data_IF_987103900650
#
_entry.id   IF_987103900650
#
_cell.length_a   1.000
_cell.length_b   1.000
_cell.length_c   1.000
_cell.angle_alpha   90.00
_cell.angle_beta   90.00
_cell.angle_gamma   90.00
#
_symmetry.space_group_name_H-M   'P 1'
#
loop_
_entity.id
_entity.type
_entity.pdbx_description
1 polymer ?
#
# COMPACT_ATOMS: atom_id res chain seq x y z
N UNK A 1 21.32 -73.17 -74.83
CA UNK A 1 21.40 -73.41 -73.85
C UNK A 1 21.74 -72.16 -73.14
N UNK A 2 20.70 -71.47 -72.46
CA UNK A 2 21.05 -70.63 -71.56
C UNK A 2 19.81 -70.48 -70.36
N UNK A 3 20.30 -70.96 -69.46
CA UNK A 3 19.36 -70.82 -68.36
C UNK A 3 18.88 -69.42 -67.67
N UNK A 4 17.69 -68.80 -67.47
CA UNK A 4 17.58 -67.60 -66.57
C UNK A 4 17.33 -67.92 -65.08
N UNK A 5 18.06 -67.65 -64.36
CA UNK A 5 17.69 -67.55 -62.96
C UNK A 5 17.07 -66.23 -62.46
N UNK A 6 15.62 -66.10 -62.63
CA UNK A 6 14.91 -65.43 -61.75
C UNK A 6 14.77 -64.52 -60.82
N UNK A 7 15.02 -63.48 -60.02
CA UNK A 7 15.56 -63.35 -58.58
C UNK A 7 14.31 -62.34 -58.26
N UNK A 8 13.62 -63.58 -57.23
CA UNK A 8 12.84 -62.41 -56.33
C UNK A 8 13.21 -61.65 -55.53
N UNK A 9 12.44 -60.43 -55.57
CA UNK A 9 12.97 -59.25 -54.98
C UNK A 9 12.39 -58.95 -53.73
N UNK A 10 12.44 -59.76 -52.30
CA UNK A 10 11.44 -59.98 -50.78
C UNK A 10 11.29 -58.39 -50.26
N UNK A 11 10.66 -57.47 -50.49
CA UNK A 11 10.42 -56.01 -50.57
C UNK A 11 10.23 -56.16 -48.65
N UNK A 12 11.23 -55.88 -47.31
CA UNK A 12 10.73 -55.95 -46.27
C UNK A 12 10.31 -54.50 -45.97
N UNK A 13 9.06 -54.43 -45.69
CA UNK A 13 8.36 -53.10 -45.29
C UNK A 13 8.97 -52.81 -43.97
N UNK A 14 9.56 -52.19 -43.53
CA UNK A 14 10.35 -51.20 -42.66
C UNK A 14 8.66 -50.76 -41.84
N UNK A 15 8.16 -51.38 -40.86
CA UNK A 15 7.41 -50.58 -40.02
C UNK A 15 8.21 -49.24 -39.40
N UNK A 16 8.39 -48.60 -39.61
CA UNK A 16 8.77 -46.89 -39.08
C UNK A 16 8.16 -47.03 -37.76
N UNK A 17 7.59 -47.72 -36.52
CA UNK A 17 7.40 -46.86 -35.37
C UNK A 17 7.32 -45.22 -35.42
N UNK A 18 6.22 -44.41 -35.55
CA UNK A 18 6.65 -43.94 -35.28
C UNK A 18 6.68 -42.91 -33.44
N UNK A 19 7.65 -42.45 -33.12
CA UNK A 19 7.98 -42.67 -31.76
C UNK A 19 6.69 -41.46 -31.74
N UNK A 20 5.86 -41.97 -31.01
CA UNK A 20 4.50 -41.33 -30.36
C UNK A 20 5.40 -40.24 -29.18
N UNK A 21 5.77 -38.93 -30.02
CA UNK A 21 6.07 -37.82 -28.77
C UNK A 21 5.05 -37.95 -27.89
N UNK A 22 6.01 -38.05 -26.93
CA UNK A 22 5.24 -37.84 -25.43
C UNK A 22 4.72 -36.33 -25.58
N UNK A 23 3.70 -36.05 -24.84
CA UNK A 23 3.64 -34.30 -24.82
C UNK A 23 4.48 -34.00 -24.29
N UNK A 24 5.65 -33.41 -24.64
CA UNK A 24 6.35 -32.18 -23.85
C UNK A 24 5.51 -31.94 -22.97
N UNK A 25 5.99 -31.66 -21.44
CA UNK A 25 5.03 -31.28 -20.84
C UNK A 25 5.70 -29.55 -20.19
N UNK A 26 5.37 -28.90 -21.29
CA UNK A 26 5.60 -27.46 -21.98
C UNK A 26 4.89 -26.67 -20.74
N UNK A 27 5.99 -26.44 -19.93
CA UNK A 27 5.60 -25.30 -18.78
C UNK A 27 5.43 -24.09 -19.39
N UNK A 28 4.36 -23.60 -19.18
CA UNK A 28 3.42 -22.28 -19.84
C UNK A 28 3.55 -21.19 -18.39
N UNK A 29 4.83 -20.70 -18.80
CA UNK A 29 5.28 -19.43 -17.69
C UNK A 29 3.83 -18.27 -17.86
N UNK A 30 4.22 -17.98 -16.21
CA UNK A 30 3.05 -16.41 -16.12
C UNK A 30 4.27 -15.57 -16.04
N UNK A 31 3.18 -14.22 -16.85
CA UNK A 31 3.86 -13.59 -16.78
C UNK A 31 3.65 -12.13 -16.01
N UNK A 32 3.83 -11.77 -15.15
CA UNK A 32 3.21 -10.40 -14.34
C UNK A 32 3.41 -8.74 -14.36
N UNK A 33 2.26 -8.24 -14.26
CA UNK A 33 2.18 -6.97 -14.29
C UNK A 33 1.47 -6.50 -13.40
N UNK A 34 2.53 -5.46 -12.42
CA UNK A 34 2.03 -5.20 -11.18
C UNK A 34 2.02 -3.31 -11.42
N UNK A 35 0.54 -2.95 -11.15
CA UNK A 35 0.39 -1.63 -11.16
C UNK A 35 -0.13 -1.13 -10.19
N UNK A 36 0.34 0.24 -9.48
CA UNK A 36 -0.40 0.80 -8.14
C UNK A 36 -1.53 1.34 -8.65
N UNK A 37 -2.65 1.43 -7.88
CA UNK A 37 -3.71 2.25 -8.19
C UNK A 37 -3.36 3.55 -7.56
N UNK A 38 -3.02 4.55 -8.78
CA UNK A 38 -2.54 6.00 -8.05
C UNK A 38 -4.12 6.58 -8.23
N UNK A 39 -4.51 7.65 -7.27
CA UNK A 39 -5.25 9.04 -7.57
C UNK A 39 -4.09 10.24 -7.56
N UNK A 40 -3.52 10.59 -8.76
CA UNK A 40 -2.96 11.85 -8.48
C UNK A 40 -0.98 11.63 -8.09
N UNK A 41 -0.03 11.56 -8.78
CA UNK A 41 0.73 11.99 -9.12
C UNK A 41 2.15 11.44 -7.92
N UNK A 42 1.88 10.09 -7.55
CA UNK A 42 3.03 10.06 -6.81
C UNK A 42 3.04 8.21 -6.81
N UNK A 43 3.34 7.61 -7.83
CA UNK A 43 3.50 6.18 -7.62
C UNK A 43 3.51 5.52 -8.96
N UNK A 44 4.98 5.37 -9.07
CA UNK A 44 5.28 4.84 -9.73
C UNK A 44 6.67 3.93 -9.20
N UNK A 45 6.87 2.23 -9.62
CA UNK A 45 7.68 1.79 -9.14
C UNK A 45 8.85 2.26 -9.67
N UNK A 46 9.90 2.12 -8.65
CA UNK A 46 11.13 2.34 -9.57
C UNK A 46 11.96 1.27 -9.79
N UNK A 47 13.15 1.76 -10.73
CA UNK A 47 14.13 0.41 -10.81
C UNK A 47 14.71 0.12 -9.73
N UNK A 48 14.48 -1.53 -9.62
CA UNK A 48 14.55 -2.41 -8.24
C UNK A 48 13.66 -2.31 -7.17
N UNK A 49 12.75 -1.89 -7.57
CA UNK A 49 11.85 -2.17 -6.88
C UNK A 49 11.51 -3.59 -6.59
N UNK A 50 10.76 -4.61 -5.42
CA UNK A 50 11.05 -5.48 -5.22
C UNK A 50 9.36 -6.22 -5.04
N UNK A 51 8.73 -7.15 -5.29
CA UNK A 51 7.16 -7.27 -4.63
C UNK A 51 7.08 -8.96 -4.73
N UNK A 52 7.03 -9.48 -3.71
CA UNK A 52 6.19 -10.83 -4.01
C UNK A 52 4.70 -11.32 -4.18
N UNK A 53 5.27 -12.18 -5.04
CA UNK A 53 3.55 -13.10 -5.84
C UNK A 53 3.70 -14.33 -5.47
N UNK A 54 2.77 -14.63 -5.08
CA UNK A 54 1.68 -15.95 -4.46
C UNK A 54 0.73 -16.11 -5.86
N UNK A 55 0.82 -17.68 -6.59
CA UNK A 55 -0.19 -17.94 -7.29
C UNK A 55 -1.27 -19.01 -6.38
N UNK A 56 -2.51 -18.98 -6.48
CA UNK A 56 -2.98 -19.84 -5.63
C UNK A 56 -4.02 -20.82 -6.59
N UNK A 57 -4.17 -22.16 -6.92
CA UNK A 57 -4.72 -22.40 -7.76
C UNK A 57 -6.14 -22.96 -7.44
N UNK A 58 -7.29 -22.91 -8.07
CA UNK A 58 -8.62 -23.43 -8.41
C UNK A 58 -8.66 -24.86 -8.14
N UNK A 59 -9.73 -25.09 -7.34
CA UNK A 59 -9.91 -26.50 -7.52
C UNK A 59 -12.06 -26.55 -8.48
N UNK A 60 -11.55 -26.86 -9.35
CA UNK A 60 -12.67 -26.36 -10.05
C UNK A 60 -13.20 -25.37 -10.16
N UNK A 61 -14.24 -24.86 -9.56
CA UNK A 61 -14.38 -23.89 -9.47
C UNK A 61 -14.57 -22.88 -7.87
N UNK A 62 -13.80 -23.81 -7.51
CA UNK A 62 -13.96 -23.39 -5.72
C UNK A 62 -12.25 -22.74 -5.89
N UNK A 63 -12.14 -21.23 -5.28
CA UNK A 63 -10.80 -20.98 -5.07
C UNK A 63 -9.99 -21.82 -3.57
N UNK A 64 -8.58 -21.66 -4.09
CA UNK A 64 -7.91 -21.99 -2.85
C UNK A 64 -7.72 -21.20 -1.95
N UNK A 65 -7.03 -21.91 -0.75
CA UNK A 65 -6.28 -21.10 -0.07
C UNK A 65 -5.27 -20.11 0.01
N UNK A 66 -4.71 -18.97 0.37
CA UNK A 66 -3.46 -18.67 0.63
C UNK A 66 -2.74 -18.91 1.52
N UNK A 67 -1.97 -19.77 1.59
CA UNK A 67 -0.82 -20.19 2.72
C UNK A 67 0.59 -19.93 2.43
N UNK A 68 1.50 -20.30 3.44
CA UNK A 68 2.80 -20.01 3.27
C UNK A 68 3.71 -20.78 2.39
N UNK A 69 3.47 -21.76 2.05
CA UNK A 69 3.82 -22.97 1.23
C UNK A 69 2.58 -23.34 0.54
N UNK A 70 3.14 -24.45 -0.50
CA UNK A 70 2.20 -25.07 -1.20
C UNK A 70 1.33 -24.79 -2.52
N UNK A 71 1.65 -23.47 -2.31
CA UNK A 71 0.77 -22.58 -3.64
C UNK A 71 1.23 -23.41 -5.22
N UNK A 72 0.51 -22.81 -6.21
CA UNK A 72 1.05 -22.78 -7.83
C UNK A 72 2.66 -21.99 -7.83
N UNK A 73 2.58 -20.82 -6.76
CA UNK A 73 4.03 -20.03 -6.64
C UNK A 73 3.97 -19.29 -4.95
N UNK A 74 5.18 -19.40 -4.66
CA UNK A 74 4.62 -19.10 -2.85
C UNK A 74 5.84 -18.17 -3.23
N UNK A 75 5.70 -16.70 -2.42
CA UNK A 75 6.79 -15.39 -2.13
C UNK A 75 7.39 -15.20 -3.47
N UNK A 76 7.11 -15.67 -5.03
CA UNK A 76 7.81 -15.51 -6.14
C UNK A 76 8.61 -14.25 -6.11
N UNK A 77 9.66 -13.72 -6.10
CA UNK A 77 10.50 -12.60 -5.86
C UNK A 77 10.26 -12.20 -7.97
N UNK A 78 9.67 -10.78 -8.00
CA UNK A 78 9.62 -10.05 -8.99
C UNK A 78 10.33 -8.44 -8.77
N UNK A 79 11.13 -8.25 -9.54
CA UNK A 79 11.87 -7.15 -9.48
C UNK A 79 11.57 -6.15 -10.81
N UNK A 80 10.99 -4.90 -10.74
CA UNK A 80 11.01 -3.84 -11.35
C UNK A 80 12.02 -3.05 -12.27
N UNK A 81 12.68 -3.40 -13.77
CA UNK A 81 13.47 -2.77 -14.49
C UNK A 81 13.16 -1.29 -15.24
N UNK A 82 12.31 -0.98 -14.53
CA UNK A 82 11.99 0.18 -15.40
C UNK A 82 11.10 0.35 -16.61
N UNK A 83 11.15 -1.23 -17.02
CA UNK A 83 10.28 -0.81 -17.81
C UNK A 83 9.01 -2.89 -17.91
N UNK A 84 9.42 -3.18 -16.86
CA UNK A 84 8.68 -4.14 -16.67
C UNK A 84 9.20 -5.43 -15.41
N UNK A 85 8.26 -6.29 -14.54
CA UNK A 85 8.45 -7.01 -14.29
C UNK A 85 9.22 -8.78 -14.21
N UNK A 86 10.65 -8.77 -13.24
CA UNK A 86 11.03 -9.81 -14.09
C UNK A 86 11.68 -10.31 -12.73
N UNK A 87 11.48 -12.17 -12.88
CA UNK A 87 12.24 -12.97 -11.69
C UNK A 87 13.24 -14.03 -12.54
N UNK A 88 14.16 -14.22 -11.18
CA UNK A 88 15.44 -15.10 -11.75
C UNK A 88 14.53 -16.50 -11.49
N UNK A 89 13.66 -16.97 -11.04
CA UNK A 89 12.54 -17.65 -11.15
C UNK A 89 11.37 -17.76 -11.36
N UNK A 90 11.01 -18.19 -13.35
CA UNK A 90 10.03 -18.14 -13.28
C UNK A 90 9.03 -19.45 -12.67
N UNK A 91 7.80 -18.70 -12.51
CA UNK A 91 6.58 -19.18 -12.30
C UNK A 91 5.52 -19.83 -13.55
N UNK A 92 5.23 -20.86 -13.18
CA UNK A 92 4.33 -21.36 -14.13
C UNK A 92 2.70 -21.86 -13.94
N UNK A 93 1.94 -21.83 -15.10
CA UNK A 93 0.52 -22.34 -14.87
C UNK A 93 0.79 -23.48 -14.50
N UNK A 94 -0.18 -23.93 -13.63
CA UNK A 94 -0.14 -25.55 -12.92
C UNK A 94 -0.57 -26.13 -14.56
N UNK A 95 -0.95 -26.17 -15.85
CA UNK A 95 -2.08 -26.25 -16.76
C UNK A 95 -2.66 -24.97 -17.41
N UNK A 96 -2.85 -25.73 -18.68
CA UNK A 96 -3.70 -24.42 -19.77
C UNK A 96 -5.45 -24.41 -19.45
N UNK A 97 -5.74 -25.34 -18.41
CA UNK A 97 -7.40 -25.12 -18.18
C UNK A 97 -7.74 -24.70 -16.34
N UNK A 98 -6.88 -24.66 -15.44
CA UNK A 98 -7.02 -24.23 -13.90
C UNK A 98 -6.50 -23.11 -13.85
N UNK A 99 -7.78 -22.07 -13.62
CA UNK A 99 -7.05 -20.66 -13.19
C UNK A 99 -6.97 -20.11 -11.92
N UNK A 100 -6.55 -19.51 -11.24
CA UNK A 100 -5.82 -18.94 -10.61
C UNK A 100 -6.00 -17.84 -9.72
N UNK A 101 -6.04 -17.48 -8.38
CA UNK A 101 -5.86 -16.01 -7.76
C UNK A 101 -4.60 -16.19 -7.54
N UNK A 102 -4.18 -14.66 -7.99
CA UNK A 102 -2.72 -13.95 -7.78
C UNK A 102 -2.81 -13.13 -6.39
N UNK A 103 -1.45 -13.03 -5.53
CA UNK A 103 -1.68 -11.77 -4.77
C UNK A 103 -0.77 -11.04 -4.89
N UNK A 104 -0.55 -9.71 -4.83
CA UNK A 104 0.83 -9.33 -4.60
C UNK A 104 0.95 -8.50 -3.25
N UNK A 105 2.58 -8.16 -3.08
CA UNK A 105 2.80 -7.33 -2.13
C UNK A 105 4.17 -6.49 -1.99
N UNK A 106 3.89 -5.23 -1.60
CA UNK A 106 5.54 -4.53 -1.74
C UNK A 106 5.53 -3.58 -0.26
N UNK A 107 6.31 -3.70 0.36
CA UNK A 107 7.84 -4.22 -0.34
C UNK A 107 8.24 -5.69 0.14
N UNK A 108 8.45 -6.25 -0.88
CA UNK A 108 9.04 -7.69 -1.24
C UNK A 108 10.19 -7.93 0.44
N UNK A 109 9.67 -9.62 1.27
CA UNK A 109 10.23 -9.70 2.34
C UNK A 109 10.42 -11.39 2.03
N UNK A 110 11.57 -11.96 2.51
CA UNK A 110 12.26 -13.05 1.77
C UNK A 110 11.62 -14.09 2.96
N UNK A 111 11.20 -13.76 4.32
CA UNK A 111 10.74 -14.31 5.35
C UNK A 111 9.00 -13.77 5.86
N UNK A 112 8.59 -14.34 5.15
CA UNK A 112 6.82 -13.90 5.39
C UNK A 112 5.86 -14.70 6.15
N UNK A 113 4.63 -13.70 6.63
CA UNK A 113 3.69 -14.82 7.61
C UNK A 113 2.45 -13.68 7.09
N UNK A 114 1.91 -15.39 6.22
CA UNK A 114 0.48 -15.34 5.43
C UNK A 114 -0.98 -13.92 6.10
N UNK A 115 -0.36 -14.67 7.73
CA UNK A 115 -2.07 -14.30 8.00
C UNK A 115 -1.54 -12.68 9.03
N UNK A 116 -0.42 -12.52 9.37
CA UNK A 116 0.66 -11.67 10.27
C UNK A 116 1.82 -10.82 9.84
N UNK A 117 2.22 -10.15 8.48
CA UNK A 117 3.31 -10.04 8.34
C UNK A 117 3.67 -8.87 8.88
N UNK A 118 4.21 -8.98 9.49
CA UNK A 118 5.17 -7.75 10.03
C UNK A 118 5.21 -6.59 9.68
N UNK A 119 5.34 -5.39 9.79
CA UNK A 119 5.64 -3.93 9.33
C UNK A 119 5.17 -2.91 10.29
N UNK A 120 6.21 -1.92 10.48
CA UNK A 120 6.56 -0.60 11.01
C UNK A 120 6.88 0.55 9.61
N UNK A 121 5.92 1.57 9.76
CA UNK A 121 6.50 2.97 9.34
C UNK A 121 7.89 3.49 10.31
N UNK A 122 7.90 4.74 9.29
CA UNK A 122 9.08 5.12 10.33
C UNK A 122 9.39 5.72 10.69
N UNK A 123 9.67 5.96 12.01
CA UNK A 123 8.86 7.15 12.99
C UNK A 123 9.61 8.66 12.92
N UNK A 124 11.14 8.73 12.10
CA UNK A 124 11.16 9.92 11.32
C UNK A 124 11.34 9.49 10.18
N UNK A 125 9.95 10.22 9.36
CA UNK A 125 9.67 10.25 7.78
C UNK A 125 10.43 11.98 7.30
N UNK A 126 11.32 12.22 7.92
CA UNK A 126 11.92 13.59 7.43
C UNK A 126 12.24 13.76 5.96
N UNK A 127 12.60 12.50 5.76
CA UNK A 127 13.36 12.59 4.27
C UNK A 127 12.45 11.76 3.20
N UNK A 128 12.95 11.58 2.41
CA UNK A 128 12.00 10.92 1.48
C UNK A 128 12.35 9.19 1.15
N UNK A 129 13.31 8.68 1.53
CA UNK A 129 13.83 7.54 1.44
C UNK A 129 12.73 6.78 2.57
N UNK A 130 12.92 7.66 4.12
CA UNK A 130 12.30 6.70 4.81
C UNK A 130 10.48 6.64 4.65
N UNK A 131 10.14 8.18 4.25
CA UNK A 131 8.82 8.34 3.59
C UNK A 131 7.96 7.35 2.61
N UNK A 132 8.96 7.29 1.69
CA UNK A 132 9.17 5.59 0.84
C UNK A 132 8.90 4.01 1.39
N UNK A 133 9.68 4.21 2.35
CA UNK A 133 9.75 3.43 3.26
C UNK A 133 9.04 2.80 4.22
N UNK A 134 7.49 3.56 4.21
CA UNK A 134 6.92 3.55 5.20
C UNK A 134 5.29 3.26 4.42
N UNK A 135 5.57 2.59 3.28
CA UNK A 135 4.75 2.64 2.68
C UNK A 135 4.29 1.07 2.25
N UNK A 136 3.08 0.03 2.23
CA UNK A 136 2.89 -0.92 2.05
C UNK A 136 1.50 -1.00 0.81
N UNK A 137 1.46 -2.11 -0.11
CA UNK A 137 1.15 -2.10 -1.34
C UNK A 137 0.60 -3.52 -1.14
N UNK A 138 -0.73 -3.80 -1.67
CA UNK A 138 -1.29 -5.07 -1.12
C UNK A 138 -2.52 -4.99 -2.81
N UNK A 139 -2.48 -6.49 -3.40
CA UNK A 139 -3.27 -6.64 -4.12
C UNK A 139 -3.37 -8.06 -4.87
N UNK A 140 -5.02 -7.89 -4.87
CA UNK A 140 -5.10 -9.14 -5.54
C UNK A 140 -6.35 -9.25 -6.70
N UNK A 141 -6.04 -10.04 -7.78
CA UNK A 141 -6.40 -10.46 -9.18
C UNK A 141 -7.26 -12.34 -9.06
N UNK A 142 -8.45 -12.00 -8.86
CA UNK A 142 -9.09 -13.12 -8.89
C UNK A 142 -9.59 -14.30 -9.95
N UNK A 143 -9.17 -15.38 -9.89
CA UNK A 143 -10.02 -16.68 -11.31
C UNK A 143 -9.67 -16.02 -12.39
N UNK A 144 -8.15 -16.11 -12.33
CA UNK A 144 -7.24 -15.35 -13.71
C UNK A 144 -7.41 -16.60 -14.53
N UNK A 145 -7.90 -16.83 -15.95
CA UNK A 145 -7.61 -17.91 -16.54
C UNK A 145 -6.35 -17.73 -16.99
N UNK A 146 -5.72 -19.38 -17.79
CA UNK A 146 -4.61 -19.36 -18.17
C UNK A 146 -4.24 -18.33 -19.11
N UNK A 147 -3.34 -17.52 -19.07
CA UNK A 147 -3.34 -16.91 -20.63
C UNK A 147 -1.20 -16.28 -20.86
N UNK A 148 -1.11 -16.45 -22.02
CA UNK A 148 0.17 -15.50 -22.70
C UNK A 148 0.63 -14.33 -22.27
N UNK A 149 -0.16 -13.42 -22.06
CA UNK A 149 -0.31 -12.03 -21.45
C UNK A 149 0.27 -12.36 -19.74
N UNK A 150 0.95 -11.06 -19.93
CA UNK A 150 0.86 -10.33 -18.75
C UNK A 150 -0.44 -10.36 -17.72
N UNK A 151 -0.34 -11.09 -16.04
CA UNK A 151 -1.33 -11.21 -15.47
C UNK A 151 -1.34 -9.53 -14.79
N UNK A 152 -1.93 -8.76 -14.59
CA UNK A 152 -2.19 -7.26 -13.99
C UNK A 152 -3.09 -7.85 -13.17
N UNK A 153 -2.11 -7.20 -11.94
CA UNK A 153 -2.20 -7.17 -10.27
C UNK A 153 -2.63 -5.67 -10.15
N UNK A 154 -3.22 -5.30 -9.63
CA UNK A 154 -3.84 -3.68 -9.31
C UNK A 154 -3.41 -3.79 -8.06
N UNK A 155 -2.56 -2.88 -7.27
CA UNK A 155 -2.38 -2.98 -6.11
C UNK A 155 -3.13 -1.86 -5.28
N UNK A 156 -3.61 -1.44 -3.97
CA UNK A 156 -3.73 -0.26 -3.30
C UNK A 156 -2.45 -0.24 -2.19
N UNK A 157 -2.77 1.02 -1.35
CA UNK A 157 -2.00 1.67 -0.03
C UNK A 157 -2.66 0.38 1.17
N UNK A 158 -2.20 -0.11 1.97
CA UNK A 158 -2.86 -0.93 2.59
C UNK A 158 -2.39 -0.29 4.12
N UNK A 159 -2.14 1.05 4.02
CA UNK A 159 -1.52 2.26 4.60
C UNK A 159 -2.63 3.55 4.54
N UNK A 160 -2.47 4.60 5.09
CA UNK A 160 -2.89 5.98 5.27
C UNK A 160 -2.09 6.46 5.13
N UNK A 161 -2.02 7.73 4.47
CA UNK A 161 -1.50 9.36 4.41
C UNK A 161 -1.94 10.61 4.58
N UNK A 162 -1.41 11.11 6.00
CA UNK A 162 -1.76 12.54 6.47
C UNK A 162 -1.29 13.41 5.43
N UNK A 163 -1.97 14.53 5.16
CA UNK A 163 -1.51 15.68 5.05
C UNK A 163 -1.06 16.80 5.73
N UNK A 164 -0.41 17.81 6.58
CA UNK A 164 -0.83 18.81 7.03
C UNK A 164 -0.88 19.97 6.51
N UNK A 165 -1.38 21.16 6.00
CA UNK A 165 -1.09 21.97 6.04
C UNK A 165 -1.61 22.89 6.73
N UNK A 166 -0.22 24.14 6.94
CA UNK A 166 -0.26 25.21 8.06
C UNK A 166 -0.11 26.21 7.29
N UNK A 167 -1.08 27.35 8.17
CA UNK A 167 -1.41 28.60 7.49
C UNK A 167 -1.07 29.75 8.62
N UNK A 168 -0.42 30.65 8.41
CA UNK A 168 -0.84 31.87 9.45
C UNK A 168 -2.13 32.22 9.43
N UNK A 169 -2.84 32.58 10.63
CA UNK A 169 -3.62 33.34 11.25
C UNK A 169 -3.36 34.73 11.90
N UNK A 170 -4.38 34.82 12.94
CA UNK A 170 -4.39 35.94 13.58
C UNK A 170 -2.71 36.33 14.30
N UNK A 171 -2.23 37.73 13.85
CA UNK A 171 -0.64 37.91 14.65
C UNK A 171 0.55 37.97 14.10
N UNK A 172 -0.09 37.19 12.47
CA UNK A 172 1.19 36.78 12.04
C UNK A 172 1.19 37.97 10.36
N UNK A 173 2.60 38.82 10.47
CA UNK A 173 2.70 39.03 9.17
C UNK A 173 3.13 38.43 8.10
N UNK A 174 2.66 38.29 6.78
CA UNK A 174 3.40 37.92 5.62
C UNK A 174 4.66 37.39 5.94
N UNK A 175 6.14 38.73 6.13
CA UNK A 175 7.01 38.51 6.19
C UNK A 175 7.44 37.72 7.69
N UNK A 176 7.08 38.04 8.68
CA UNK A 176 6.99 37.43 10.10
C UNK A 176 6.83 35.53 10.15
N UNK A 177 5.86 35.49 9.29
CA UNK A 177 5.33 33.75 8.87
C UNK A 177 6.06 33.61 7.98
N UNK A 178 6.98 33.93 7.18
CA UNK A 178 7.83 33.42 5.67
C UNK A 178 9.00 32.83 6.68
N UNK A 179 9.62 34.19 7.76
CA UNK A 179 10.63 33.40 8.51
C UNK A 179 10.50 32.98 9.39
N UNK A 180 8.98 32.62 9.64
CA UNK A 180 9.16 32.04 10.99
C UNK A 180 10.11 30.36 10.79
N UNK A 181 10.41 29.32 11.69
CA UNK A 181 10.59 28.30 12.15
C UNK A 181 9.39 27.33 12.27
N UNK A 182 9.30 26.13 11.66
CA UNK A 182 7.93 25.51 11.48
C UNK A 182 8.16 23.99 11.48
N UNK A 183 7.80 23.37 12.37
CA UNK A 183 7.79 21.83 12.47
C UNK A 183 6.39 21.33 12.94
N UNK A 184 6.03 20.25 12.45
CA UNK A 184 4.91 19.00 12.47
C UNK A 184 5.39 18.25 13.23
N UNK A 185 4.50 17.21 14.10
CA UNK A 185 4.22 16.11 14.48
C UNK A 185 3.33 15.58 14.26
N UNK A 186 2.78 14.30 14.14
CA UNK A 186 2.17 13.63 14.56
C UNK A 186 2.05 12.46 15.40
N UNK A 187 1.31 12.60 16.62
CA UNK A 187 1.26 12.25 17.94
C UNK A 187 0.41 11.23 18.28
N UNK A 188 0.75 10.50 19.18
CA UNK A 188 -0.03 9.33 19.69
C UNK A 188 -0.79 8.16 18.84
N UNK A 189 0.04 7.99 17.93
CA UNK A 189 -0.14 6.99 16.48
C UNK A 189 0.42 5.69 17.05
N UNK A 190 0.29 4.32 16.62
CA UNK A 190 1.05 3.15 16.41
C UNK A 190 1.58 3.29 15.32
N UNK A 191 3.12 2.77 15.44
CA UNK A 191 4.27 3.12 14.34
C UNK A 191 4.33 1.14 13.69
N UNK A 192 3.84 0.04 14.20
CA UNK A 192 4.00 -1.07 14.20
C UNK A 192 2.15 -1.47 13.66
N UNK A 193 2.77 -2.62 12.92
CA UNK A 193 1.40 -3.13 11.98
C UNK A 193 1.68 -4.84 11.90
N UNK A 194 0.78 -5.38 11.60
CA UNK A 194 1.03 -6.73 11.30
C UNK A 194 -0.16 -6.72 9.77
N UNK A 195 0.03 -7.36 8.66
CA UNK A 195 -0.75 -7.05 7.47
C UNK A 195 -1.00 -8.72 6.91
N UNK A 196 -2.09 -8.80 7.02
CA UNK A 196 -2.58 -9.97 6.59
C UNK A 196 -2.81 -10.04 4.79
N UNK A 197 -1.85 -10.68 4.56
CA UNK A 197 -1.25 -10.95 2.83
C UNK A 197 -2.57 -11.57 2.29
N UNK A 198 -3.69 -12.44 2.97
CA UNK A 198 -4.85 -12.58 1.98
C UNK A 198 -5.54 -11.98 2.09
N UNK A 199 -5.71 -10.78 2.76
CA UNK A 199 -7.12 -9.90 2.91
C UNK A 199 -6.31 -8.46 2.30
N UNK A 200 -4.62 -8.20 2.73
CA UNK A 200 -4.54 -6.75 2.64
C UNK A 200 -4.93 -5.75 3.71
N UNK A 201 -5.18 -6.43 5.19
CA UNK A 201 -5.79 -5.91 6.23
C UNK A 201 -4.51 -5.40 6.74
N UNK A 202 -4.02 -3.91 7.20
CA UNK A 202 -3.17 -3.73 8.86
C UNK A 202 -3.98 -3.39 9.59
N UNK A 203 -3.09 -4.28 10.72
CA UNK A 203 -3.92 -3.94 11.71
C UNK A 203 -2.57 -3.17 13.04
N UNK A 204 -2.93 -2.25 13.82
CA UNK A 204 -2.24 -1.49 14.13
C UNK A 204 -1.41 -1.95 15.36
N UNK A 205 0.03 -2.33 16.09
CA UNK A 205 0.31 -2.92 17.36
C UNK A 205 1.20 -2.17 18.11
N UNK A 206 1.89 -2.75 18.94
CA UNK A 206 2.77 -1.87 19.99
C UNK A 206 1.89 -0.72 20.71
N UNK A 207 3.10 0.22 21.00
CA UNK A 207 2.77 1.55 21.80
C UNK A 207 2.71 2.74 21.00
N UNK A 208 1.46 3.69 21.42
CA UNK A 208 1.60 5.16 20.52
C UNK A 208 3.11 5.39 20.55
N UNK A 209 3.02 6.02 19.43
CA UNK A 209 4.54 7.19 19.41
C UNK A 209 4.13 8.20 18.63
N UNK A 210 4.92 8.39 17.99
CA UNK A 210 5.25 9.97 17.39
C UNK A 210 5.96 9.74 15.90
N UNK A 211 4.91 10.27 14.86
CA UNK A 211 5.96 10.25 13.65
C UNK A 211 6.40 11.77 13.70
N UNK A 212 7.74 12.11 12.68
CA UNK A 212 8.14 13.05 12.47
C UNK A 212 7.78 13.34 10.86
N UNK A 213 6.82 14.15 10.34
CA UNK A 213 6.48 13.52 8.79
C UNK A 213 7.45 14.63 7.83
N UNK A 214 7.34 14.25 6.90
CA UNK A 214 8.11 14.91 5.23
C UNK A 214 7.86 16.09 5.64
N UNK A 215 8.57 17.06 5.50
CA UNK A 215 8.27 18.58 4.74
C UNK A 215 8.39 18.84 3.58
N UNK A 216 7.49 20.12 2.90
CA UNK A 216 7.66 20.05 1.30
C UNK A 216 7.82 21.43 0.88
N UNK A 217 7.43 21.91 0.02
CA UNK A 217 7.29 23.56 -0.17
C UNK A 217 6.20 24.10 0.61
N UNK A 218 4.90 23.46 0.29
CA UNK A 218 3.92 23.93 0.96
C UNK A 218 2.95 22.95 2.00
N UNK A 219 3.59 21.71 2.84
CA UNK A 219 2.74 20.85 3.52
C UNK A 219 3.61 19.72 4.06
N UNK A 220 3.13 18.88 5.26
CA UNK A 220 4.00 18.20 5.78
C UNK A 220 3.38 16.34 5.48
N UNK A 221 3.98 15.82 5.10
CA UNK A 221 3.09 14.81 5.04
C UNK A 221 3.87 13.30 5.36
N UNK A 222 3.11 12.59 5.90
CA UNK A 222 3.36 10.84 6.35
C UNK A 222 2.54 9.80 6.14
N UNK A 223 2.84 8.89 6.14
CA UNK A 223 2.31 7.46 5.94
C UNK A 223 2.31 7.09 7.35
N UNK A 224 0.95 6.18 7.58
CA UNK A 224 0.00 6.23 8.93
C UNK A 224 -0.87 5.28 8.87
N UNK A 225 -0.65 3.37 10.13
CA UNK A 225 -1.11 2.99 9.82
C UNK A 225 -2.53 3.05 10.41
N UNK A 226 -3.70 2.59 9.04
CA UNK A 226 -5.24 2.59 9.68
C UNK A 226 -5.27 2.09 11.35
N UNK A 227 -5.81 2.86 12.01
CA UNK A 227 -5.70 3.01 13.16
C UNK A 227 -7.04 4.18 13.84
N UNK A 228 -7.55 4.02 14.91
CA UNK A 228 -8.25 4.93 15.74
C UNK A 228 -7.61 5.28 16.75
N UNK A 229 -7.30 7.05 16.87
CA UNK A 229 -6.83 7.88 17.93
C UNK A 229 -7.93 7.97 18.95
N UNK A 230 -7.87 7.44 20.07
CA UNK A 230 -8.48 7.90 21.17
C UNK A 230 -9.06 9.50 21.09
N UNK A 231 -10.34 10.06 21.49
CA UNK A 231 -10.83 11.33 22.10
C UNK A 231 -10.30 12.00 22.86
N UNK A 232 -9.35 13.50 22.58
CA UNK A 232 -8.83 14.19 23.37
C UNK A 232 -7.49 13.84 23.32
N UNK A 233 -7.03 13.05 22.46
CA UNK A 233 -5.76 12.53 22.24
C UNK A 233 -4.69 13.72 21.62
N UNK A 234 -3.64 14.33 21.83
CA UNK A 234 -2.73 14.90 21.47
C UNK A 234 -2.35 14.25 19.59
N UNK A 235 -3.42 14.69 19.01
CA UNK A 235 -2.88 14.43 17.49
C UNK A 235 -2.10 14.80 16.56
N UNK A 236 -1.79 16.06 16.98
CA UNK A 236 -1.17 17.14 15.46
C UNK A 236 -0.53 17.87 16.59
N UNK A 237 1.07 18.00 16.64
CA UNK A 237 1.90 19.30 16.91
C UNK A 237 1.88 19.97 16.37
N UNK A 238 1.52 21.41 15.61
CA UNK A 238 2.93 22.56 15.19
C UNK A 238 3.89 23.05 16.58
N UNK A 239 4.76 23.28 16.08
CA UNK A 239 5.54 24.35 16.59
C UNK A 239 6.22 25.58 15.69
N UNK A 240 6.09 26.94 15.78
CA UNK A 240 6.24 28.00 15.14
C UNK A 240 7.12 28.98 16.03
N UNK A 241 8.65 29.18 15.84
CA UNK A 241 9.67 29.75 16.49
C UNK A 241 9.15 29.52 17.95
N UNK A 242 9.82 28.13 18.36
CA UNK A 242 9.53 27.66 19.86
C UNK A 242 8.59 27.02 20.37
N UNK A 243 6.89 28.31 20.05
CA UNK A 243 6.03 27.82 20.95
C UNK A 243 5.05 26.67 19.89
N UNK A 244 5.22 25.98 20.57
CA UNK A 244 3.75 24.63 19.99
C UNK A 244 2.17 24.72 20.53
N UNK A 245 1.91 24.37 19.52
CA UNK A 245 0.18 24.47 19.35
C UNK A 245 0.07 22.73 19.03
N UNK A 246 -1.52 22.72 20.09
CA UNK A 246 -1.45 21.26 19.73
C UNK A 246 -3.42 20.94 19.67
N UNK A 247 -3.22 20.21 18.58
CA UNK A 247 -4.67 19.70 18.31
C UNK A 247 -5.22 18.51 18.46
N UNK A 248 -6.17 18.73 19.43
CA UNK A 248 -6.37 17.47 20.27
C UNK A 248 -8.00 16.61 19.67
N UNK A 249 -7.84 15.88 19.20
CA UNK A 249 -9.30 15.15 18.71
C UNK A 249 -9.39 13.22 18.82
N UNK A 250 -10.14 12.90 18.75
CA UNK A 250 -10.23 11.55 18.29
C UNK A 250 -10.32 11.64 16.72
N UNK A 251 -9.68 10.44 16.40
CA UNK A 251 -9.56 10.47 14.21
C UNK A 251 -9.13 8.91 14.62
N UNK A 252 -9.98 8.38 13.27
CA UNK A 252 -9.97 7.56 12.38
C UNK A 252 -9.31 6.97 11.25
N UNK A 253 -7.99 6.62 10.80
CA UNK A 253 -7.15 6.90 9.75
C UNK A 253 -7.79 5.44 9.15
N UNK A 254 -7.93 5.64 7.59
CA UNK A 254 -8.37 4.38 6.88
C UNK A 254 -7.16 4.02 5.71
N UNK A 255 -7.21 2.76 5.74
CA UNK A 255 -6.61 1.90 4.26
C UNK A 255 -6.84 3.16 2.92
N UNK A 256 -5.77 2.72 2.04
CA UNK A 256 -6.16 3.53 1.07
C UNK A 256 -6.62 4.87 1.12
N UNK A 257 -6.25 5.75 2.18
CA UNK A 257 -7.17 7.14 1.81
C UNK A 257 -5.69 7.97 2.51
N UNK A 258 -6.02 9.05 2.04
CA UNK A 258 -5.56 10.72 2.22
C UNK A 258 -6.09 10.83 2.92
N UNK A 259 -5.48 11.96 4.04
CA UNK A 259 -6.48 12.75 5.64
C UNK A 259 -5.61 14.10 4.96
N UNK A 260 -6.35 14.75 4.83
CA UNK A 260 -5.71 16.25 4.67
C UNK A 260 -6.53 17.27 5.50
N UNK A 261 -5.28 17.99 6.51
CA UNK A 261 -5.39 18.75 7.51
C UNK A 261 -5.25 19.86 7.07
N UNK A 262 -5.66 21.30 6.98
CA UNK A 262 -5.44 22.81 7.33
C UNK A 262 -5.56 23.24 7.92
N UNK A 263 -4.27 23.32 8.99
CA UNK A 263 -4.04 23.92 10.24
C UNK A 263 -3.89 25.47 10.42
N UNK A 264 -4.70 26.50 10.62
CA UNK A 264 -4.24 27.69 10.86
C UNK A 264 -3.67 28.51 12.23
N UNK A 265 -2.84 28.80 12.60
CA UNK A 265 -2.25 29.09 13.76
C UNK A 265 -2.44 30.88 14.22
N UNK A 266 -3.22 30.74 15.18
CA UNK A 266 -3.54 32.07 15.41
C UNK A 266 -2.38 32.42 17.18
N UNK A 267 -1.56 33.15 16.82
CA UNK A 267 -0.09 33.84 17.65
C UNK A 267 -1.12 34.50 18.85
N UNK A 268 -2.13 35.58 18.53
CA UNK A 268 -2.52 36.06 19.48
C UNK A 268 -3.53 35.57 20.10
N UNK A 269 -4.18 34.61 19.51
CA UNK A 269 -5.13 34.25 20.65
C UNK A 269 -4.56 32.38 21.37
N UNK A 270 -3.00 31.93 21.39
CA UNK A 270 -2.50 30.85 21.65
C UNK A 270 -2.91 29.88 20.85
N UNK A 271 -3.84 29.86 19.73
CA UNK A 271 -4.55 28.95 18.85
C UNK A 271 -4.63 28.28 17.79
N UNK A 272 -5.39 27.07 17.49
CA UNK A 272 -5.19 26.87 15.85
C UNK A 272 -6.39 26.55 15.43
N UNK A 273 -7.30 26.94 13.94
CA UNK A 273 -8.21 26.48 13.70
C UNK A 273 -7.79 25.45 12.66
N UNK A 274 -8.87 23.94 12.75
CA UNK A 274 -8.41 22.83 12.06
C UNK A 274 -9.70 22.94 11.26
N UNK A 275 -9.39 22.60 9.86
CA UNK A 275 -10.28 21.56 8.82
C UNK A 275 -9.76 20.84 8.16
N UNK A 276 -10.38 19.33 8.22
CA UNK A 276 -10.17 18.57 7.93
C UNK A 276 -11.11 17.70 6.53
N UNK A 277 -10.37 17.64 5.72
CA UNK A 277 -10.51 17.31 4.19
C UNK A 277 -10.06 15.57 4.37
N UNK A 278 -10.97 14.66 3.87
CA UNK A 278 -10.93 13.05 3.06
C UNK A 278 -11.07 13.45 1.97
N UNK A 279 -9.87 12.81 1.07
CA UNK A 279 -9.96 12.40 0.08
C UNK A 279 -10.14 11.34 -0.78
N UNK A 280 -12.10 11.14 -0.34
CA UNK A 280 -12.80 9.55 -1.26
C UNK A 280 -13.58 11.49 -1.70
N UNK A 281 -14.50 10.93 -2.78
CA UNK A 281 -15.19 11.62 -3.64
C UNK A 281 -16.24 12.50 -3.16
N UNK A 282 -16.17 12.47 -1.99
CA UNK A 282 -17.19 13.48 -1.24
C UNK A 282 -16.61 14.52 -0.21
N UNK A 283 -16.51 15.58 -0.78
CA UNK A 283 -15.80 16.43 0.06
C UNK A 283 -16.74 17.30 1.30
N UNK A 284 -16.75 16.22 2.56
CA UNK A 284 -17.23 17.15 3.80
C UNK A 284 -15.76 17.52 4.66
N UNK A 285 -15.83 19.00 4.35
CA UNK A 285 -14.56 19.34 5.64
C UNK A 285 -15.68 19.42 6.66
N UNK A 286 -14.65 19.01 7.80
CA UNK A 286 -14.80 19.00 9.47
C UNK A 286 -14.35 20.11 9.76
N UNK A 287 -14.45 21.30 10.09
CA UNK A 287 -13.76 22.37 10.89
C UNK A 287 -13.66 22.15 12.79
N UNK A 288 -12.46 22.35 13.00
CA UNK A 288 -12.53 22.31 14.76
C UNK A 288 -11.39 23.32 14.98
N UNK A 289 -11.23 23.68 16.46
CA UNK A 289 -10.60 24.99 16.69
C UNK A 289 -9.47 23.85 18.21
N UNK A 290 -8.50 24.52 18.34
CA UNK A 290 -6.92 24.01 19.17
C UNK A 290 -6.52 25.09 19.36
N UNK A 291 -6.09 24.49 20.75
CA UNK A 291 -5.62 25.81 21.90
C UNK A 291 -3.77 25.87 21.97
N UNK A 292 -3.18 26.60 22.46
CA UNK A 292 -1.98 26.88 23.06
C UNK A 292 -1.95 25.48 24.29
N UNK A 293 -0.60 24.82 24.24
CA UNK A 293 -0.88 24.09 25.52
C UNK A 293 0.65 24.63 26.50
N UNK A 294 -0.14 25.64 27.48
CA UNK A 294 0.75 26.30 28.40
C UNK A 294 0.70 25.51 29.38
N UNK A 295 2.08 24.58 30.05
CA UNK A 295 2.69 23.79 30.95
C UNK A 295 1.57 23.86 32.51
N UNK A 296 0.74 24.98 32.80
CA UNK A 296 0.54 25.20 33.81
C UNK A 296 -0.81 25.40 33.94
N UNK A 297 -1.90 24.94 32.93
CA UNK A 297 -3.06 24.51 33.27
C UNK A 297 -3.72 23.70 32.06
N UNK A 298 -4.42 22.77 32.33
CA UNK A 298 -5.44 21.76 31.69
C UNK A 298 -6.35 22.40 31.18
N UNK A 299 -6.77 22.86 30.02
CA UNK A 299 -8.05 23.65 30.02
C UNK A 299 -8.60 23.12 29.12
N UNK A 300 -9.46 21.90 29.67
CA UNK A 300 -9.92 21.31 28.63
C UNK A 300 -11.39 22.29 28.05
N UNK A 301 -11.44 21.67 26.86
CA UNK A 301 -12.60 22.24 25.83
C UNK A 301 -13.22 20.99 25.25
N UNK A 302 -14.07 21.39 25.31
CA UNK A 302 -15.38 20.28 25.22
C UNK A 302 -15.48 20.08 23.62
N UNK A 303 -15.80 19.43 22.94
CA UNK A 303 -16.55 19.69 21.56
C UNK A 303 -17.96 19.29 21.29
N UNK A 304 -18.84 20.56 21.01
CA UNK A 304 -20.14 20.05 20.98
C UNK A 304 -20.00 19.30 19.62
N UNK A 305 -20.69 18.08 19.75
CA UNK A 305 -20.60 16.95 18.39
C UNK A 305 -21.76 18.15 17.27
N UNK A 306 -21.17 17.74 16.00
CA UNK A 306 -22.09 18.30 15.05
C UNK A 306 -22.87 18.22 15.10
N UNK A 307 -24.03 19.41 14.95
CA UNK A 307 -25.26 19.29 14.48
C UNK A 307 -25.94 18.23 13.33
N UNK A 308 -26.58 17.06 13.79
CA UNK A 308 -27.29 16.41 12.41
C UNK A 308 -28.30 17.58 11.62
N UNK A 309 -28.07 17.88 10.38
CA UNK A 309 -28.91 18.34 9.31
C UNK A 309 -30.27 17.25 9.18
N UNK A 310 -31.24 17.89 10.15
CA UNK A 310 -32.15 17.35 9.58
C UNK A 310 -33.08 17.53 8.26
N UNK A 311 -33.05 16.58 7.73
CA UNK A 311 -33.60 16.41 5.61
C UNK A 311 -34.92 15.96 6.34
N UNK A 312 -35.85 17.06 6.81
CA UNK A 312 -37.02 16.70 6.39
C UNK A 312 -37.38 17.56 5.44
N UNK A 313 -37.73 17.32 4.16
CA UNK A 313 -38.69 17.45 3.71
C UNK A 313 -38.40 17.00 1.89
#
# INVERSE_FOLDING_TARGET
MKKFFALASLATLMFSCAEIDNPTNEKFPINIAVNVQTRANDTSFESGDAVGIYVVNYNGSTAGTLAAEGNQADNAEFIYNGGGWNSDEPIYWKDKNTSADFYAYYPYSATVSIEAQPFAVQTDQSNEDNFWASDFLWGKSTKVAPTSSAVAIQTGHALSRIIVEVKPGNGFTTEAWAAATKSVKICNVKTDATINLATGVATATGDNGEITPLATSTNYKAMIIPQTVADDSKLIAVTVDGTEYVYRTGYTFKANTQHNFSIVVNKNEGSINVSIGEWNIDSNLVEGTATEENDDAAKTIHYAAPNKINTSN
#
